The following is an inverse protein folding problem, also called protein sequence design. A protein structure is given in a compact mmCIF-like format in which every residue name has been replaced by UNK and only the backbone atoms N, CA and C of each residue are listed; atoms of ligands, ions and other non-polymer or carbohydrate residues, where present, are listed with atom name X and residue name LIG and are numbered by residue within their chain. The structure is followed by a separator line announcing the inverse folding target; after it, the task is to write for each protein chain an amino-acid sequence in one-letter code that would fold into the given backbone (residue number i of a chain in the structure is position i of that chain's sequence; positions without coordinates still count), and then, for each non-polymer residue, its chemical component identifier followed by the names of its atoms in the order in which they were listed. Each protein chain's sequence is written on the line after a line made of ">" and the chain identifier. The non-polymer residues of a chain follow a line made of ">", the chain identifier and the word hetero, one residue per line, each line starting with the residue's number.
data_IF_585079408583
#
_entry.id   IF_585079408583
#
_cell.length_a   1.000
_cell.length_b   1.000
_cell.length_c   1.000
_cell.angle_alpha   90.00
_cell.angle_beta   90.00
_cell.angle_gamma   90.00
#
_symmetry.space_group_name_H-M   'P 1'
#
loop_
_entity.id
_entity.type
_entity.pdbx_description
1 polymer ?
#
# COMPACT_ATOMS: atom_id res chain seq x y z
N UNK A 1 13.70 36.99 48.96
CA UNK A 1 12.81 36.26 49.35
C UNK A 1 11.46 35.51 48.49
N UNK A 2 10.70 36.60 47.99
CA UNK A 2 9.89 36.99 46.79
C UNK A 2 9.60 36.11 45.79
N UNK A 3 10.65 36.65 45.30
CA UNK A 3 11.34 36.56 43.67
C UNK A 3 11.10 35.03 43.55
N UNK A 4 12.14 34.02 44.13
CA UNK A 4 12.52 32.56 44.40
C UNK A 4 11.00 31.90 44.18
N UNK A 5 9.74 32.09 45.71
CA UNK A 5 8.82 31.68 45.37
C UNK A 5 7.55 31.73 44.26
N UNK A 6 8.07 32.87 43.56
CA UNK A 6 7.46 32.94 41.96
C UNK A 6 7.68 32.53 41.33
N UNK A 7 9.69 32.30 41.01
CA UNK A 7 10.36 31.19 40.05
C UNK A 7 9.62 29.88 39.89
N UNK A 8 9.69 29.51 41.59
CA UNK A 8 9.14 27.96 42.22
C UNK A 8 7.86 27.35 41.53
N UNK A 9 7.24 28.22 41.80
CA UNK A 9 5.27 28.72 41.24
C UNK A 9 5.28 28.03 39.71
N UNK A 10 6.06 29.14 39.47
CA UNK A 10 6.05 28.84 37.84
C UNK A 10 6.79 27.54 36.94
N UNK A 11 8.17 26.84 37.81
CA UNK A 11 8.79 25.37 37.22
C UNK A 11 7.25 24.78 37.26
N UNK A 12 6.56 24.61 38.89
CA UNK A 12 5.84 23.72 39.05
C UNK A 12 4.27 23.52 38.09
N UNK A 13 4.16 24.81 37.75
CA UNK A 13 3.05 24.77 36.53
C UNK A 13 3.13 24.18 35.28
N UNK A 14 4.33 24.11 34.79
CA UNK A 14 4.65 23.53 33.14
C UNK A 14 5.02 22.22 33.21
N UNK A 15 6.08 21.96 34.96
CA UNK A 15 5.76 20.61 34.82
C UNK A 15 4.29 19.52 35.16
N UNK A 16 3.57 20.44 35.83
CA UNK A 16 2.18 20.08 35.11
C UNK A 16 1.39 20.20 34.20
N UNK A 17 1.81 20.04 33.28
CA UNK A 17 1.44 20.26 31.99
C UNK A 17 1.60 19.27 30.91
N UNK A 18 3.13 18.88 31.21
CA UNK A 18 3.43 17.64 30.96
C UNK A 18 2.95 16.41 31.05
N UNK A 19 2.31 15.95 32.07
CA UNK A 19 1.48 14.65 32.15
C UNK A 19 0.29 14.86 32.11
N UNK A 20 -0.28 16.06 31.54
CA UNK A 20 -1.70 15.84 30.66
C UNK A 20 -1.52 15.43 29.62
N UNK A 21 -0.70 15.72 28.44
CA UNK A 21 0.03 15.30 27.14
C UNK A 21 -0.36 13.75 26.91
N UNK A 22 -0.34 12.86 27.45
CA UNK A 22 -0.37 11.55 26.89
C UNK A 22 -1.19 11.00 27.59
N UNK A 23 -2.40 11.04 26.54
CA UNK A 23 -3.11 10.19 26.39
C UNK A 23 -3.12 8.61 25.91
N UNK A 24 -3.08 7.77 26.97
CA UNK A 24 -2.43 6.25 26.13
C UNK A 24 -3.60 6.22 25.44
N UNK A 25 -2.64 5.79 24.35
CA UNK A 25 -3.44 4.88 23.17
C UNK A 25 -4.43 4.04 23.65
N UNK A 26 -5.47 3.55 23.52
CA UNK A 26 -6.27 2.24 23.77
C UNK A 26 -5.52 0.72 23.19
N UNK A 27 -5.38 -0.11 24.32
CA UNK A 27 -4.56 -1.24 24.47
C UNK A 27 -5.49 -2.29 23.99
N UNK A 28 -5.04 -3.04 22.70
CA UNK A 28 -6.18 -4.58 22.38
C UNK A 28 -4.77 -5.02 22.57
N UNK A 29 -5.31 -6.30 23.61
CA UNK A 29 -4.14 -7.61 23.81
C UNK A 29 -4.91 -8.65 22.95
N UNK A 30 -3.79 -9.39 22.85
CA UNK A 30 -3.22 -10.83 21.80
C UNK A 30 -2.37 -11.72 22.22
N UNK A 31 -3.05 -13.11 22.14
CA UNK A 31 -1.81 -14.21 22.21
C UNK A 31 -1.49 -14.64 20.33
N UNK A 32 -2.22 -14.43 19.26
CA UNK A 32 -2.61 -14.97 18.27
C UNK A 32 -2.52 -13.48 17.14
N UNK A 33 -1.54 -13.85 16.73
CA UNK A 33 -1.04 -12.65 15.62
C UNK A 33 -2.40 -12.10 14.74
N UNK A 34 -3.22 -13.29 14.67
CA UNK A 34 -4.23 -13.30 13.68
C UNK A 34 -5.97 -12.65 14.14
N UNK A 35 -6.62 -11.33 13.60
CA UNK A 35 -7.52 -10.73 14.29
C UNK A 35 -8.79 -11.00 13.15
N UNK A 36 -10.16 -11.33 13.42
CA UNK A 36 -11.00 -11.37 13.37
C UNK A 36 -11.70 -9.91 13.11
N UNK A 37 -12.30 -9.57 12.26
CA UNK A 37 -13.18 -8.41 11.40
C UNK A 37 -14.49 -8.57 11.56
N UNK A 38 -15.26 -7.78 11.95
CA UNK A 38 -16.67 -7.68 11.79
C UNK A 38 -17.00 -6.23 11.12
N UNK A 39 -17.68 -6.17 10.22
CA UNK A 39 -17.71 -4.91 9.61
C UNK A 39 -19.81 -5.08 9.85
N UNK A 40 -20.48 -3.97 10.38
CA UNK A 40 -21.75 -4.21 10.41
C UNK A 40 -22.33 -5.59 10.97
N UNK A 41 -22.56 -6.36 10.09
CA UNK A 41 -23.20 -7.90 10.30
C UNK A 41 -22.21 -8.66 10.02
N UNK A 42 -21.56 -8.41 8.61
CA UNK A 42 -20.44 -9.56 8.26
C UNK A 42 -19.31 -9.17 8.63
N UNK A 43 -18.60 -10.99 9.48
CA UNK A 43 -17.50 -11.66 10.47
C UNK A 43 -16.82 -12.19 9.22
N UNK A 44 -15.57 -12.00 8.91
CA UNK A 44 -14.54 -12.05 8.20
C UNK A 44 -13.84 -12.79 9.34
N UNK A 45 -13.32 -13.98 9.30
CA UNK A 45 -11.95 -14.71 10.05
C UNK A 45 -10.68 -14.57 9.35
N UNK A 46 -9.47 -14.27 10.37
CA UNK A 46 -8.46 -14.26 10.12
C UNK A 46 -7.86 -13.53 8.98
N UNK A 47 -8.89 -12.28 8.76
CA UNK A 47 -8.89 -10.76 7.98
C UNK A 47 -7.57 -9.74 8.11
N UNK A 48 -7.00 -10.03 8.73
CA UNK A 48 -5.88 -9.30 9.68
C UNK A 48 -4.89 -9.58 10.52
N UNK A 49 -3.97 -9.37 10.22
CA UNK A 49 -2.75 -9.56 10.85
C UNK A 49 -1.80 -8.55 11.32
N UNK A 50 -1.60 -8.95 12.55
CA UNK A 50 -0.79 -8.19 13.81
C UNK A 50 0.55 -7.89 13.01
N UNK A 51 1.35 -6.74 12.73
CA UNK A 51 2.90 -6.76 12.46
C UNK A 51 3.05 -6.01 12.77
N UNK A 52 3.96 -6.01 14.22
CA UNK A 52 4.49 -5.10 15.20
C UNK A 52 6.33 -4.68 14.29
N UNK A 53 6.85 -3.58 14.99
CA UNK A 53 7.68 -2.92 14.40
C UNK A 53 7.11 -2.28 12.96
N UNK A 54 5.95 -2.15 12.28
CA UNK A 54 5.53 -1.39 11.08
C UNK A 54 5.37 0.03 12.02
N UNK A 55 5.24 1.20 11.15
CA UNK A 55 5.66 2.61 11.52
C UNK A 55 3.95 2.66 12.51
N UNK A 56 3.11 2.74 11.17
CA UNK A 56 1.59 2.15 11.84
C UNK A 56 1.08 1.92 10.47
N UNK A 57 -0.19 0.48 11.01
CA UNK A 57 -0.67 -0.26 10.46
C UNK A 57 -2.18 0.31 9.85
N UNK A 58 -2.79 1.14 8.76
CA UNK A 58 -4.12 1.49 8.47
C UNK A 58 -5.29 0.32 7.81
N UNK A 59 -5.88 0.20 9.04
CA UNK A 59 -7.28 -0.62 8.21
C UNK A 59 -7.96 0.58 7.64
N UNK A 60 -8.46 0.65 6.30
CA UNK A 60 -9.93 0.95 5.81
C UNK A 60 -11.09 0.21 6.01
N UNK A 61 -12.09 0.52 5.83
CA UNK A 61 -13.80 -0.18 5.82
C UNK A 61 -14.67 1.14 5.39
N UNK A 62 -15.36 0.70 4.61
CA UNK A 62 -17.06 1.35 3.99
C UNK A 62 -18.18 0.83 5.72
N UNK A 63 -17.72 0.43 6.39
CA UNK A 63 -19.23 -0.01 6.94
C UNK A 63 -19.36 0.63 8.42
N UNK A 64 -20.43 1.17 8.90
CA UNK A 64 -21.23 2.02 9.49
C UNK A 64 -20.31 1.35 11.08
N UNK A 65 -19.82 0.36 11.33
CA UNK A 65 -19.96 -0.05 12.34
C UNK A 65 -18.46 -1.14 12.24
N UNK A 66 -17.15 -1.04 13.09
CA UNK A 66 -16.40 -2.09 12.84
C UNK A 66 -15.97 -2.35 14.19
N UNK A 67 -16.09 -4.18 14.11
CA UNK A 67 -15.34 -4.53 15.57
C UNK A 67 -14.00 -5.60 14.86
N UNK A 68 -12.70 -5.31 15.88
CA UNK A 68 -11.79 -5.96 15.45
C UNK A 68 -11.53 -6.66 16.67
N UNK A 69 -11.70 -8.48 16.73
CA UNK A 69 -11.77 -9.28 17.50
C UNK A 69 -10.29 -10.48 17.65
N UNK A 70 -9.49 -10.35 18.64
CA UNK A 70 -7.90 -11.02 18.67
C UNK A 70 -8.93 -12.57 19.54
N UNK A 71 -7.93 -13.24 19.65
CA UNK A 71 -8.12 -14.37 20.46
C UNK A 71 -8.19 -13.93 22.11
N UNK A 72 -8.08 -12.70 22.85
CA UNK A 72 -7.93 -12.17 24.15
C UNK A 72 -9.23 -11.18 24.28
N UNK A 73 -9.58 -10.44 23.42
CA UNK A 73 -10.09 -9.06 23.30
C UNK A 73 -10.97 -8.63 22.24
N UNK A 74 -11.56 -7.48 22.12
CA UNK A 74 -11.88 -6.73 20.92
C UNK A 74 -12.69 -5.50 21.29
N UNK A 75 -12.19 -4.61 20.00
CA UNK A 75 -12.51 -3.30 19.87
C UNK A 75 -13.60 -2.76 19.06
N UNK A 76 -14.41 -2.11 19.53
CA UNK A 76 -15.32 -1.62 18.42
C UNK A 76 -15.36 -0.20 18.08
N UNK A 77 -15.75 0.04 16.65
CA UNK A 77 -15.62 1.61 16.46
C UNK A 77 -16.86 2.12 15.48
N UNK A 78 -17.30 3.10 15.57
CA UNK A 78 -18.06 3.50 14.75
C UNK A 78 -17.56 4.09 13.62
N UNK A 79 -17.50 4.29 12.14
CA UNK A 79 -16.80 4.59 11.51
C UNK A 79 -17.46 5.89 10.32
N UNK A 80 -17.20 6.78 9.98
CA UNK A 80 -17.99 8.19 9.43
C UNK A 80 -16.99 8.72 8.79
N UNK A 81 -17.00 9.48 7.43
CA UNK A 81 -15.88 10.44 6.40
C UNK A 81 -15.63 11.73 7.48
N UNK A 82 -14.06 11.42 7.75
CA UNK A 82 -13.62 12.07 8.63
C UNK A 82 -12.85 11.42 9.82
N UNK A 83 -13.75 10.51 10.16
CA UNK A 83 -13.80 10.06 11.62
C UNK A 83 -12.24 9.41 11.58
N UNK A 84 -11.37 9.09 12.11
CA UNK A 84 -10.10 8.23 12.28
C UNK A 84 -10.02 7.59 13.90
N UNK A 85 -9.75 6.51 14.51
CA UNK A 85 -9.46 6.00 15.27
C UNK A 85 -7.55 5.64 15.63
N UNK A 86 -7.15 5.61 16.21
CA UNK A 86 -5.74 5.09 16.68
C UNK A 86 -5.91 4.26 18.00
N UNK A 87 -4.58 3.68 18.13
CA UNK A 87 -5.06 2.15 19.29
C UNK A 87 -3.71 1.10 18.87
N UNK A 88 -3.66 0.40 19.79
CA UNK A 88 -2.48 -0.35 19.72
C UNK A 88 -2.94 -1.61 20.01
N UNK A 89 -2.52 -2.82 19.35
CA UNK A 89 -2.50 -4.39 19.68
C UNK A 89 -1.18 -4.46 20.34
N UNK A 90 -1.31 -5.19 21.14
CA UNK A 90 -0.07 -6.22 22.24
C UNK A 90 0.10 -7.29 22.13
N UNK A 91 0.67 -7.86 20.97
CA UNK A 91 1.00 -9.27 21.33
C UNK A 91 2.05 -9.68 22.00
N UNK A 92 1.41 -11.12 22.50
CA UNK A 92 2.74 -11.75 23.91
C UNK A 92 2.57 -10.70 24.58
N UNK A 93 1.99 -9.78 25.59
CA UNK A 93 2.21 -9.09 26.14
C UNK A 93 3.22 -7.97 26.48
N UNK A 94 3.97 -7.94 24.71
CA UNK A 94 5.18 -7.40 24.55
C UNK A 94 5.44 -6.71 23.18
N UNK A 95 5.20 -7.62 21.98
CA UNK A 95 5.12 -6.92 20.45
C UNK A 95 3.90 -5.98 20.16
N UNK A 96 4.33 -4.64 20.24
CA UNK A 96 3.21 -3.41 20.03
C UNK A 96 3.45 -3.04 18.46
N UNK A 97 1.88 -3.17 18.23
CA UNK A 97 2.20 -2.85 16.85
C UNK A 97 0.70 -1.28 16.74
N UNK A 98 1.27 -0.39 16.36
CA UNK A 98 0.24 1.28 16.07
C UNK A 98 -1.12 0.41 15.12
N UNK A 99 -1.98 1.01 15.42
CA UNK A 99 -3.03 0.79 14.34
C UNK A 99 -4.02 2.14 14.05
N UNK A 100 -4.14 2.42 12.72
CA UNK A 100 -4.92 3.27 12.38
C UNK A 100 -6.59 2.46 12.00
N UNK A 101 -7.59 3.05 12.20
CA UNK A 101 -8.83 3.00 11.10
C UNK A 101 -9.01 4.08 10.94
N UNK A 102 -9.76 3.90 9.42
CA UNK A 102 -10.48 5.08 8.99
C UNK A 102 -11.41 4.75 8.03
N UNK A 103 -12.51 5.48 7.98
CA UNK A 103 -13.69 4.99 7.31
C UNK A 103 -12.86 5.73 5.40
N UNK A 104 -13.34 4.78 4.49
CA UNK A 104 -13.80 4.91 2.95
C UNK A 104 -14.34 4.44 2.29
N UNK A 105 -14.94 5.51 1.36
CA UNK A 105 -16.30 5.22 0.77
C UNK A 105 -15.85 3.66 -0.24
N UNK A 106 -17.28 3.19 -0.08
CA UNK A 106 -17.50 1.41 -0.97
C UNK A 106 -17.19 1.88 -2.22
N UNK A 107 -16.32 0.84 -3.06
CA UNK A 107 -16.08 1.00 -4.43
C UNK A 107 -16.90 0.99 -5.09
N UNK A 108 -18.55 0.74 -4.86
CA UNK A 108 -19.69 0.95 -5.75
C UNK A 108 -19.90 2.23 -5.83
N UNK A 109 -19.86 3.20 -4.73
CA UNK A 109 -20.05 4.11 -4.16
C UNK A 109 -19.29 5.02 -5.24
N UNK A 110 -17.95 5.27 -4.52
CA UNK A 110 -16.73 5.90 -5.25
C UNK A 110 -17.46 5.55 -6.67
N UNK A 111 -17.87 4.55 -7.42
CA UNK A 111 -17.57 4.42 -9.13
C UNK A 111 -19.65 5.62 -9.61
N UNK A 112 -20.54 5.54 -8.21
CA UNK A 112 -22.21 6.26 -8.31
C UNK A 112 -21.63 7.46 -8.52
N UNK A 113 -20.61 8.39 -7.86
CA UNK A 113 -20.09 9.50 -7.66
C UNK A 113 -19.69 9.87 -8.82
N UNK A 114 -18.99 9.22 -9.28
CA UNK A 114 -18.26 9.55 -10.97
C UNK A 114 -19.46 10.29 -11.92
N UNK A 115 -18.59 11.13 -12.43
CA UNK A 115 -19.61 11.78 -13.67
C UNK A 115 -19.96 10.95 -14.74
N UNK A 116 -21.38 11.78 -15.11
CA UNK A 116 -21.90 10.89 -16.41
C UNK A 116 -20.48 10.80 -17.57
N UNK A 117 -20.33 10.22 -18.44
CA UNK A 117 -19.78 10.27 -19.68
C UNK A 117 -19.73 11.17 -20.38
N UNK A 118 -18.85 12.30 -20.43
CA UNK A 118 -18.53 12.82 -21.42
C UNK A 118 -18.25 12.97 -22.77
N UNK A 119 -18.79 12.70 -23.98
CA UNK A 119 -19.03 12.33 -24.81
C UNK A 119 -18.27 13.18 -25.69
N UNK A 120 -18.31 14.65 -25.46
CA UNK A 120 -17.79 15.47 -26.07
C UNK A 120 -15.82 16.06 -25.63
N UNK A 121 -15.44 15.08 -24.43
CA UNK A 121 -13.91 15.35 -24.28
C UNK A 121 -12.84 15.46 -25.04
N UNK A 122 -12.77 16.88 -25.31
CA UNK A 122 -11.52 16.51 -26.78
C UNK A 122 -10.13 16.82 -25.68
N UNK A 123 -10.28 16.00 -24.64
CA UNK A 123 -8.64 16.20 -24.16
C UNK A 123 -7.83 15.53 -24.65
N UNK A 124 -6.11 16.05 -24.52
CA UNK A 124 -5.08 15.64 -25.71
C UNK A 124 -5.05 13.76 -25.38
N UNK A 125 -5.30 13.43 -26.50
CA UNK A 125 -4.79 11.71 -26.48
C UNK A 125 -3.17 11.78 -26.99
N UNK A 126 -2.54 11.28 -26.35
CA UNK A 126 -1.34 11.60 -26.96
C UNK A 126 -1.31 10.65 -27.91
N UNK A 127 -0.35 10.68 -29.66
CA UNK A 127 -0.19 9.90 -30.78
C UNK A 127 0.63 8.88 -29.78
N UNK A 128 -0.12 7.66 -30.17
CA UNK A 128 0.38 6.53 -30.13
C UNK A 128 1.27 6.33 -31.34
N UNK A 129 2.81 6.11 -31.54
CA UNK A 129 3.64 5.71 -32.75
C UNK A 129 4.45 4.85 -32.40
N UNK A 130 4.69 4.08 -33.22
CA UNK A 130 6.18 3.08 -33.56
C UNK A 130 7.19 3.86 -33.26
N UNK A 131 8.66 3.86 -32.58
CA UNK A 131 9.72 3.99 -33.02
C UNK A 131 10.70 3.45 -33.98
N UNK A 132 11.64 3.81 -35.15
CA UNK A 132 11.89 3.11 -35.88
C UNK A 132 12.51 2.03 -35.69
N UNK A 133 12.47 0.88 -36.30
CA UNK A 133 13.73 -0.07 -35.95
C UNK A 133 14.76 0.40 -35.85
N UNK A 134 15.33 1.83 -36.43
CA UNK A 134 16.50 2.24 -36.63
C UNK A 134 16.69 3.06 -35.45
N UNK A 135 16.00 3.17 -34.46
CA UNK A 135 16.27 3.77 -33.31
C UNK A 135 16.96 3.17 -32.36
N UNK A 136 18.70 4.07 -31.79
CA UNK A 136 19.41 3.19 -30.91
C UNK A 136 19.18 2.73 -29.81
N UNK A 137 17.91 3.23 -29.03
CA UNK A 137 17.89 2.35 -28.19
C UNK A 137 17.31 0.77 -28.20
N UNK A 138 16.30 1.10 -29.28
CA UNK A 138 15.99 -0.13 -30.36
C UNK A 138 17.05 -1.31 -29.87
N UNK A 139 17.78 -0.68 -30.82
CA UNK A 139 18.93 -1.80 -31.00
C UNK A 139 19.71 -2.51 -29.75
N UNK A 140 20.24 -1.30 -29.55
CA UNK A 140 20.61 -1.45 -27.94
C UNK A 140 19.78 -2.58 -27.08
N UNK A 141 18.25 -2.28 -26.88
CA UNK A 141 17.71 -3.75 -26.22
C UNK A 141 17.43 -5.00 -26.48
N UNK A 142 17.23 -4.85 -28.17
CA UNK A 142 17.58 -6.02 -28.90
C UNK A 142 18.88 -6.91 -29.05
N UNK A 143 19.61 -6.39 -28.81
CA UNK A 143 21.27 -6.79 -29.03
C UNK A 143 21.48 -7.35 -27.62
N UNK A 144 21.02 -6.14 -26.88
CA UNK A 144 21.84 -7.11 -25.13
C UNK A 144 21.05 -7.87 -24.27
N UNK A 145 19.48 -7.76 -24.77
CA UNK A 145 18.70 -8.84 -24.34
C UNK A 145 18.23 -10.14 -25.24
N UNK A 146 19.38 -9.91 -26.45
CA UNK A 146 19.12 -11.17 -27.78
C UNK A 146 18.00 -11.24 -27.95
N UNK A 147 16.95 -10.18 -28.54
CA UNK A 147 15.37 -10.23 -28.61
C UNK A 147 15.37 -11.44 -29.49
N UNK A 148 16.17 -11.34 -30.95
CA UNK A 148 16.07 -11.95 -31.97
C UNK A 148 15.79 -13.79 -31.78
N UNK A 149 16.97 -13.97 -31.42
CA UNK A 149 17.20 -15.52 -30.29
C UNK A 149 15.70 -15.81 -29.73
N UNK A 150 15.05 -14.94 -29.00
CA UNK A 150 14.47 -15.18 -28.26
C UNK A 150 12.68 -15.24 -29.18
N UNK A 151 12.37 -14.30 -30.05
CA UNK A 151 11.27 -14.14 -31.05
C UNK A 151 10.85 -15.17 -32.20
N UNK A 152 12.73 -15.75 -32.39
CA UNK A 152 12.80 -17.07 -33.40
C UNK A 152 12.73 -16.31 -35.13
N UNK A 153 12.19 -17.43 -35.75
CA UNK A 153 11.98 -17.06 -37.36
C UNK A 153 10.81 -17.20 -37.62
N UNK A 154 9.95 -17.44 -36.55
CA UNK A 154 8.22 -17.72 -37.01
C UNK A 154 7.44 -16.43 -37.56
N UNK A 155 5.81 -16.75 -38.06
CA UNK A 155 5.17 -15.39 -37.95
C UNK A 155 5.25 -14.37 -37.00
N UNK A 156 5.09 -13.37 -37.37
CA UNK A 156 4.72 -12.21 -36.50
C UNK A 156 4.16 -12.36 -34.98
N UNK A 157 3.23 -13.21 -35.33
CA UNK A 157 2.42 -13.66 -34.17
C UNK A 157 3.24 -14.25 -33.31
N UNK A 158 3.75 -15.58 -33.85
CA UNK A 158 5.02 -16.29 -33.17
C UNK A 158 6.04 -15.85 -32.40
N UNK A 159 6.68 -15.01 -33.28
CA UNK A 159 7.52 -14.14 -32.42
C UNK A 159 6.95 -12.93 -31.69
N UNK A 160 5.71 -12.18 -31.47
CA UNK A 160 5.35 -11.51 -30.14
C UNK A 160 5.07 -12.12 -29.57
N UNK A 161 4.51 -13.60 -29.46
CA UNK A 161 4.11 -14.54 -28.27
C UNK A 161 5.29 -15.59 -27.37
N UNK A 162 6.88 -15.65 -28.64
CA UNK A 162 7.98 -15.72 -27.66
C UNK A 162 8.29 -14.77 -26.50
N UNK A 163 8.00 -13.55 -27.33
CA UNK A 163 8.85 -12.37 -26.72
C UNK A 163 7.68 -12.32 -25.09
N UNK A 164 6.96 -12.49 -25.41
CA UNK A 164 5.72 -12.36 -24.30
C UNK A 164 5.71 -12.88 -23.22
N UNK A 165 6.08 -14.10 -23.33
CA UNK A 165 6.23 -15.36 -22.72
C UNK A 165 7.45 -15.20 -22.35
N UNK A 166 8.23 -14.78 -22.72
CA UNK A 166 9.73 -14.76 -22.31
C UNK A 166 9.62 -13.51 -21.41
N UNK A 167 9.29 -12.53 -21.52
CA UNK A 167 9.14 -11.59 -20.70
C UNK A 167 8.37 -11.74 -18.92
N UNK A 168 7.14 -12.55 -19.42
CA UNK A 168 5.90 -13.24 -18.57
C UNK A 168 6.83 -14.63 -17.37
N UNK A 169 8.00 -14.68 -18.36
CA UNK A 169 8.96 -16.21 -17.16
C UNK A 169 10.07 -15.02 -17.03
N UNK A 170 10.30 -14.96 -17.25
CA UNK A 170 11.81 -13.74 -16.79
C UNK A 170 11.12 -13.03 -16.00
N UNK A 171 10.06 -12.16 -15.67
CA UNK A 171 10.05 -11.64 -14.86
C UNK A 171 8.75 -11.99 -13.20
N UNK A 172 8.56 -12.28 -12.73
CA UNK A 172 7.60 -12.38 -11.78
C UNK A 172 6.39 -11.28 -11.26
N UNK A 173 4.93 -11.18 -11.46
CA UNK A 173 3.98 -10.46 -11.29
C UNK A 173 3.92 -10.45 -9.87
N UNK A 174 3.93 -9.33 -9.26
CA UNK A 174 3.44 -9.08 -7.90
C UNK A 174 2.12 -8.31 -7.68
N UNK A 175 1.91 -7.52 -8.78
CA UNK A 175 0.46 -6.64 -8.48
C UNK A 175 0.77 -5.17 -7.48
N UNK A 176 1.85 -5.08 -6.80
CA UNK A 176 2.35 -4.28 -5.62
C UNK A 176 3.39 -3.55 -5.31
N UNK A 177 4.54 -4.00 -6.02
CA UNK A 177 6.20 -3.55 -6.07
C UNK A 177 5.88 -2.09 -6.77
N UNK A 178 6.84 -1.23 -5.71
CA UNK A 178 7.22 0.03 -6.40
C UNK A 178 8.05 0.12 -7.28
N UNK A 179 8.07 1.09 -8.01
CA UNK A 179 8.21 1.89 -9.46
C UNK A 179 9.64 2.07 -8.72
N UNK A 180 11.17 1.58 -9.80
CA UNK A 180 12.27 2.19 -9.40
C UNK A 180 12.48 3.54 -10.43
N UNK A 181 13.28 3.69 -9.90
CA UNK A 181 13.89 5.55 -10.48
C UNK A 181 13.70 5.09 -12.45
N UNK A 182 14.24 4.06 -12.83
CA UNK A 182 14.61 3.88 -13.77
C UNK A 182 13.68 2.98 -14.49
N UNK A 183 12.93 3.10 -15.33
CA UNK A 183 11.65 2.53 -16.03
C UNK A 183 11.80 1.82 -16.99
N UNK A 184 13.11 1.77 -17.58
CA UNK A 184 13.21 1.04 -19.16
C UNK A 184 13.15 -0.82 -18.99
N UNK A 185 13.57 -1.54 -19.49
CA UNK A 185 13.29 -2.64 -19.84
C UNK A 185 14.90 -3.36 -19.22
N UNK A 186 15.55 -2.91 -19.24
CA UNK A 186 17.26 -3.46 -18.92
C UNK A 186 16.80 -3.17 -17.46
N UNK A 187 16.88 -2.03 -16.66
CA UNK A 187 16.97 -1.34 -15.68
C UNK A 187 16.02 -2.55 -14.45
N UNK A 188 14.90 -2.69 -15.32
CA UNK A 188 13.84 -3.52 -14.41
C UNK A 188 13.98 -4.48 -14.55
N UNK A 189 14.64 -5.47 -15.83
CA UNK A 189 15.38 -6.90 -15.62
C UNK A 189 16.05 -6.96 -14.50
N UNK A 190 17.16 -6.32 -14.58
CA UNK A 190 18.27 -5.79 -13.74
C UNK A 190 17.94 -5.58 -11.74
N UNK A 191 16.76 -4.76 -11.80
CA UNK A 191 16.52 -4.80 -10.12
C UNK A 191 15.66 -5.90 -10.31
N UNK A 192 14.67 -6.54 -10.79
CA UNK A 192 14.09 -7.80 -10.52
C UNK A 192 15.48 -8.98 -10.12
N UNK A 193 16.11 -8.98 -10.98
CA UNK A 193 17.23 -10.32 -10.77
C UNK A 193 18.03 -9.58 -9.40
N UNK A 194 18.41 -8.43 -9.41
CA UNK A 194 19.06 -8.61 -7.79
C UNK A 194 18.59 -8.52 -6.87
N UNK A 195 17.33 -8.20 -6.70
CA UNK A 195 16.78 -7.90 -5.21
C UNK A 195 15.47 -8.92 -5.38
N UNK A 196 16.00 -10.22 -6.46
CA UNK A 196 15.13 -11.06 -6.32
C UNK A 196 13.29 -10.90 -6.11
N UNK A 197 12.55 -10.06 -7.07
CA UNK A 197 11.67 -9.38 -6.65
C UNK A 197 10.46 -9.19 -7.79
N UNK A 198 9.25 -8.95 -7.98
CA UNK A 198 8.46 -9.08 -8.68
C UNK A 198 8.18 -7.62 -9.15
N UNK A 199 7.37 -7.21 -10.36
CA UNK A 199 6.61 -6.11 -10.56
C UNK A 199 5.30 -5.91 -10.78
N UNK A 200 4.57 -4.51 -10.43
CA UNK A 200 3.44 -4.29 -10.64
C UNK A 200 3.02 -4.28 -12.36
N UNK A 201 1.83 -4.01 -12.45
CA UNK A 201 1.30 -4.61 -13.97
C UNK A 201 1.66 -3.07 -15.12
N UNK A 202 1.83 -2.24 -14.19
CA UNK A 202 2.44 -1.16 -15.12
C UNK A 202 3.92 -0.99 -15.35
N UNK A 203 4.72 -1.91 -14.66
CA UNK A 203 6.19 -2.17 -15.07
C UNK A 203 6.72 -3.21 -16.42
N UNK A 204 5.84 -4.08 -16.30
CA UNK A 204 5.62 -5.26 -17.00
C UNK A 204 4.92 -5.23 -18.45
N UNK A 205 3.81 -4.05 -18.51
CA UNK A 205 3.58 -3.63 -19.78
C UNK A 205 4.24 -2.56 -20.51
#
# INVERSE_FOLDING_TARGET
>A
MKQSKLLFLSVVLMFGQLAMAQQSLHIVQAKSAFVHIKEDQQLRKYAWRIVPGKAVDTYTSSAGKLSLITDVDSISFTLGPGVVHEFCFVLNGKDTARTKIMYQPARLDMLKAAAAYDANDQRYVPRFSYQSASDTNLQRIRRDLKLDSIAGNGSELSKIFNLMHWVHNLIKHDGNSNNPTLKNAIDLIKVCKQENRGVNCRMLA
#
